data_IF_246080768250
#
_entry.id   IF_246080768250
#
_cell.length_a   1.000
_cell.length_b   1.000
_cell.length_c   1.000
_cell.angle_alpha   90.00
_cell.angle_beta   90.00
_cell.angle_gamma   90.00
#
_symmetry.space_group_name_H-M   'P 1'
#
loop_
_entity.id
_entity.type
_entity.pdbx_description
1 polymer ?
#
# COMPACT_ATOMS: atom_id res chain seq x y z
N UNK A 1 91.19 8.08 -52.07
CA UNK A 1 90.14 7.54 -52.33
C UNK A 1 88.71 7.32 -51.76
N UNK A 2 89.01 7.56 -50.45
CA UNK A 2 88.26 7.27 -49.17
C UNK A 2 87.12 8.08 -49.28
N UNK A 3 87.87 9.27 -48.89
CA UNK A 3 86.78 10.52 -48.93
C UNK A 3 85.74 10.44 -50.03
N UNK A 4 85.84 10.23 -51.27
CA UNK A 4 84.18 10.58 -52.07
C UNK A 4 83.38 9.27 -51.88
N UNK A 5 83.97 8.10 -51.48
CA UNK A 5 83.21 7.01 -51.32
C UNK A 5 82.23 7.26 -49.80
N UNK A 6 83.04 8.07 -48.58
CA UNK A 6 82.14 8.49 -47.62
C UNK A 6 81.16 9.67 -48.02
N UNK A 7 81.27 10.16 -48.76
CA UNK A 7 80.39 10.99 -49.23
C UNK A 7 78.65 10.18 -49.57
N UNK A 8 78.25 9.59 -50.38
CA UNK A 8 77.43 8.37 -50.78
C UNK A 8 76.76 7.61 -49.52
N UNK A 9 78.00 7.01 -48.95
CA UNK A 9 77.27 6.62 -47.54
C UNK A 9 76.82 6.92 -46.70
N UNK A 10 77.08 8.28 -46.31
CA UNK A 10 76.64 9.08 -45.69
C UNK A 10 75.15 10.06 -46.17
N UNK A 11 75.33 10.01 -47.50
CA UNK A 11 73.78 10.44 -47.87
C UNK A 11 73.01 9.64 -47.70
N UNK A 12 72.94 8.13 -47.92
CA UNK A 12 72.34 6.98 -47.88
C UNK A 12 71.98 6.32 -46.08
N UNK A 13 73.06 6.99 -45.21
CA UNK A 13 72.08 6.89 -44.15
C UNK A 13 71.61 8.55 -43.82
N UNK A 14 71.82 9.62 -44.03
CA UNK A 14 70.91 10.71 -43.64
C UNK A 14 69.27 10.03 -44.47
N UNK A 15 69.24 9.49 -45.37
CA UNK A 15 68.00 9.38 -46.01
C UNK A 15 66.88 8.16 -44.96
N UNK A 16 67.75 6.72 -44.76
CA UNK A 16 67.03 6.09 -43.84
C UNK A 16 66.83 6.18 -42.85
N UNK A 17 67.92 7.37 -41.54
CA UNK A 17 67.22 8.25 -40.84
C UNK A 17 65.93 8.65 -41.14
N UNK A 18 66.06 9.52 -42.78
CA UNK A 18 64.69 10.21 -42.67
C UNK A 18 63.69 9.76 -42.86
N UNK A 19 63.59 9.01 -43.50
CA UNK A 19 62.73 7.29 -43.59
C UNK A 19 61.63 6.79 -42.66
N UNK A 20 63.15 6.53 -41.65
CA UNK A 20 62.57 6.07 -40.19
C UNK A 20 61.73 7.00 -39.43
N UNK A 21 62.53 8.30 -39.35
CA UNK A 21 61.40 9.34 -38.05
C UNK A 21 60.23 9.24 -39.34
N UNK A 22 60.31 9.60 -40.53
CA UNK A 22 59.19 9.67 -41.27
C UNK A 22 57.80 8.83 -40.83
N UNK A 23 57.96 7.28 -40.75
CA UNK A 23 57.37 5.97 -41.17
C UNK A 23 56.88 6.94 -38.85
N UNK A 24 57.72 6.86 -38.15
CA UNK A 24 57.74 7.13 -36.43
C UNK A 24 56.91 8.24 -36.79
N UNK A 25 56.78 9.44 -37.62
CA UNK A 25 55.53 10.29 -37.40
C UNK A 25 54.76 9.59 -38.42
N UNK A 26 54.66 9.30 -38.97
CA UNK A 26 53.23 8.58 -40.22
C UNK A 26 52.33 8.26 -39.19
N UNK A 27 53.06 7.14 -37.97
CA UNK A 27 51.68 5.92 -37.40
C UNK A 27 51.09 7.13 -36.47
N UNK A 28 49.83 7.26 -36.12
CA UNK A 28 49.22 7.65 -35.51
C UNK A 28 47.77 6.76 -34.71
N UNK A 29 47.90 6.49 -32.96
CA UNK A 29 46.57 5.86 -32.83
C UNK A 29 45.78 6.68 -32.07
N UNK A 30 44.45 6.15 -32.32
CA UNK A 30 43.42 6.93 -31.77
C UNK A 30 42.56 6.74 -30.58
N UNK A 31 42.78 7.24 -29.55
CA UNK A 31 42.21 6.23 -28.69
C UNK A 31 40.59 6.11 -28.88
N UNK A 32 40.01 5.01 -28.32
CA UNK A 32 38.21 4.84 -28.25
C UNK A 32 37.76 6.46 -27.66
N UNK A 33 36.44 6.77 -28.49
CA UNK A 33 36.18 7.61 -28.16
C UNK A 33 36.88 9.05 -28.41
N UNK A 34 37.72 9.09 -28.70
CA UNK A 34 38.21 10.32 -29.74
C UNK A 34 38.22 10.36 -31.14
N UNK A 35 38.18 11.40 -31.59
CA UNK A 35 38.67 11.59 -32.78
C UNK A 35 39.56 13.11 -33.05
N UNK A 36 40.15 12.47 -33.91
CA UNK A 36 41.30 14.10 -34.85
C UNK A 36 40.90 14.18 -35.86
N UNK A 37 40.77 15.01 -36.18
CA UNK A 37 40.33 16.08 -37.26
C UNK A 37 41.86 16.67 -38.01
N UNK A 38 42.35 15.88 -38.94
CA UNK A 38 43.01 16.34 -39.90
C UNK A 38 43.22 17.46 -41.18
N UNK A 39 44.38 18.42 -41.01
CA UNK A 39 44.15 19.32 -42.26
C UNK A 39 45.52 18.97 -42.67
N UNK A 40 45.08 18.97 -44.33
CA UNK A 40 46.31 18.58 -45.58
C UNK A 40 46.44 20.53 -45.96
N UNK A 41 47.27 21.29 -46.12
CA UNK A 41 47.61 22.29 -46.45
C UNK A 41 46.58 23.38 -46.28
N UNK A 42 45.79 23.17 -44.80
CA UNK A 42 45.29 24.39 -44.05
C UNK A 42 43.49 23.86 -45.00
N UNK A 43 43.65 22.71 -45.19
CA UNK A 43 42.06 21.99 -46.20
C UNK A 43 41.78 20.83 -45.21
N UNK A 44 40.28 21.13 -45.18
CA UNK A 44 39.82 19.92 -43.67
C UNK A 44 40.12 18.33 -45.20
N UNK A 45 40.61 17.07 -44.68
CA UNK A 45 40.98 16.06 -45.05
C UNK A 45 40.24 14.66 -45.03
N UNK A 46 40.16 14.78 -43.49
CA UNK A 46 39.63 13.11 -43.00
C UNK A 46 39.79 13.46 -41.65
N UNK A 47 38.60 12.97 -41.14
CA UNK A 47 38.48 12.79 -39.67
C UNK A 47 38.92 11.29 -39.30
N UNK A 48 39.53 10.97 -38.47
CA UNK A 48 40.55 9.65 -37.72
C UNK A 48 39.20 9.10 -36.30
N UNK A 49 38.73 8.33 -36.58
CA UNK A 49 38.39 7.77 -35.14
C UNK A 49 39.38 6.78 -34.72
N UNK A 50 38.69 5.70 -33.89
CA UNK A 50 39.61 4.77 -32.77
C UNK A 50 39.92 4.26 -33.99
N UNK A 51 41.67 4.11 -33.53
CA UNK A 51 42.55 3.03 -34.57
C UNK A 51 43.87 3.19 -34.65
N UNK A 52 44.71 2.76 -35.95
CA UNK A 52 45.64 3.21 -36.33
C UNK A 52 45.32 3.74 -37.48
N UNK A 53 45.96 5.26 -37.66
CA UNK A 53 45.60 5.90 -38.64
C UNK A 53 47.11 6.29 -39.09
N UNK A 54 47.00 6.28 -40.34
CA UNK A 54 48.56 6.96 -41.31
C UNK A 54 48.42 8.05 -41.92
N UNK A 55 49.09 9.11 -41.01
CA UNK A 55 49.32 10.81 -41.21
C UNK A 55 50.49 11.20 -42.30
N UNK A 56 50.30 11.50 -43.60
CA UNK A 56 51.68 12.20 -44.33
C UNK A 56 52.35 12.99 -43.37
N UNK A 57 53.33 12.87 -42.82
CA UNK A 57 54.48 13.21 -42.52
C UNK A 57 54.15 14.78 -43.16
N UNK A 58 54.68 16.00 -42.16
CA UNK A 58 55.07 17.29 -42.55
C UNK A 58 53.53 18.19 -43.54
N UNK A 59 53.24 17.13 -44.39
CA UNK A 59 52.21 17.93 -44.79
C UNK A 59 50.80 18.07 -44.20
N UNK A 60 50.33 16.44 -43.87
CA UNK A 60 49.11 16.56 -42.72
C UNK A 60 49.54 17.04 -41.46
N UNK A 61 48.66 17.97 -40.80
CA UNK A 61 48.61 18.33 -39.08
C UNK A 61 47.52 18.40 -38.66
N UNK A 62 47.70 17.87 -37.57
CA UNK A 62 46.00 17.99 -36.40
C UNK A 62 46.06 18.99 -35.97
N UNK A 63 44.47 19.17 -36.43
CA UNK A 63 43.62 20.25 -36.56
C UNK A 63 43.09 20.65 -34.49
N UNK A 64 42.89 20.12 -34.59
CA UNK A 64 41.85 19.50 -33.19
C UNK A 64 41.59 17.59 -32.75
N UNK A 65 41.47 17.52 -31.43
CA UNK A 65 41.45 16.61 -30.84
C UNK A 65 40.03 16.49 -30.08
N UNK A 66 38.79 15.44 -30.38
CA UNK A 66 37.69 15.70 -30.03
C UNK A 66 37.41 14.96 -29.25
N UNK A 67 36.90 15.14 -28.35
CA UNK A 67 36.48 13.74 -27.05
C UNK A 67 35.14 13.48 -27.47
N UNK A 68 34.74 12.34 -27.92
CA UNK A 68 33.01 11.86 -28.29
C UNK A 68 32.26 11.44 -27.14
N UNK A 69 32.69 11.42 -25.49
CA UNK A 69 32.12 11.02 -24.07
C UNK A 69 31.18 12.18 -24.07
N UNK A 70 30.00 11.97 -23.57
CA UNK A 70 29.48 12.60 -22.70
C UNK A 70 30.56 13.41 -21.73
N UNK A 71 30.27 14.96 -22.12
CA UNK A 71 31.01 15.53 -20.73
C UNK A 71 29.39 16.62 -20.32
N UNK A 72 30.12 17.33 -19.00
CA UNK A 72 29.49 17.70 -17.59
C UNK A 72 30.26 19.23 -18.25
N UNK A 73 29.55 20.30 -18.11
CA UNK A 73 29.98 21.37 -17.45
C UNK A 73 28.91 22.73 -17.03
N UNK A 74 29.24 23.10 -15.91
CA UNK A 74 28.49 24.09 -15.02
C UNK A 74 28.88 25.57 -15.60
N UNK A 75 27.69 25.89 -15.76
CA UNK A 75 27.88 27.75 -15.88
C UNK A 75 27.69 28.57 -14.80
N UNK A 76 27.95 29.78 -14.81
CA UNK A 76 28.08 30.55 -13.37
C UNK A 76 26.92 31.06 -13.28
N UNK A 77 26.28 31.38 -11.90
CA UNK A 77 25.15 31.99 -11.81
C UNK A 77 24.68 33.59 -12.94
N UNK A 78 23.91 33.18 -13.58
CA UNK A 78 23.32 34.51 -13.74
C UNK A 78 22.41 34.86 -13.22
N UNK A 79 22.39 36.41 -13.40
CA UNK A 79 21.03 37.11 -12.88
C UNK A 79 20.01 37.18 -13.87
N UNK A 80 18.57 36.85 -13.94
CA UNK A 80 17.33 36.84 -14.63
C UNK A 80 16.42 37.22 -13.71
N UNK A 81 15.45 37.91 -14.40
CA UNK A 81 14.33 38.37 -13.79
C UNK A 81 13.39 37.79 -14.79
N UNK A 82 12.06 37.35 -13.30
CA UNK A 82 11.18 36.76 -13.10
C UNK A 82 9.78 37.63 -13.79
N UNK A 83 8.47 37.40 -14.38
CA UNK A 83 7.43 38.12 -14.61
C UNK A 83 7.05 38.63 -13.20
N UNK A 84 7.01 38.52 -11.76
CA UNK A 84 6.88 39.27 -10.84
C UNK A 84 8.56 40.36 -10.37
N UNK A 85 8.60 40.47 -11.29
CA UNK A 85 10.12 41.62 -11.19
C UNK A 85 10.98 41.20 -10.25
N UNK A 86 11.54 40.32 -9.59
CA UNK A 86 12.25 40.06 -8.94
C UNK A 86 13.42 39.62 -9.63
N UNK A 87 14.84 39.57 -8.97
CA UNK A 87 16.23 38.89 -9.60
C UNK A 87 16.43 37.65 -9.26
N UNK A 88 16.63 36.61 -9.45
CA UNK A 88 16.67 35.14 -8.99
C UNK A 88 18.43 34.99 -10.20
N UNK A 89 19.01 34.49 -9.00
CA UNK A 89 20.20 33.86 -9.39
C UNK A 89 20.14 32.53 -10.17
N UNK A 90 20.54 32.10 -11.38
CA UNK A 90 20.29 30.63 -11.44
C UNK A 90 21.73 30.33 -11.92
N UNK A 91 21.85 28.88 -11.49
CA UNK A 91 23.13 27.68 -11.73
C UNK A 91 22.85 26.84 -12.83
N UNK A 92 23.33 26.79 -14.15
CA UNK A 92 22.96 25.49 -14.78
C UNK A 92 24.33 24.46 -14.70
N UNK A 93 23.49 23.25 -15.41
CA UNK A 93 24.66 21.97 -15.72
C UNK A 93 23.84 21.47 -16.53
N UNK A 94 25.13 21.33 -17.85
CA UNK A 94 24.51 20.80 -19.16
C UNK A 94 25.55 20.06 -19.21
N UNK A 95 25.03 18.65 -19.89
CA UNK A 95 25.41 17.46 -20.49
C UNK A 95 25.54 17.25 -22.00
N UNK A 96 26.54 17.11 -22.53
CA UNK A 96 26.61 17.46 -24.00
C UNK A 96 27.67 16.47 -24.87
N UNK A 97 27.00 15.72 -25.70
CA UNK A 97 28.43 15.07 -26.04
C UNK A 97 28.44 15.39 -28.13
N UNK A 98 29.56 15.51 -28.10
CA UNK A 98 29.98 15.81 -29.95
C UNK A 98 29.59 14.66 -30.33
N UNK A 99 28.65 15.05 -31.64
CA UNK A 99 28.37 13.74 -32.59
C UNK A 99 28.94 13.99 -33.86
N UNK A 100 29.50 14.91 -34.16
CA UNK A 100 30.07 15.13 -35.50
C UNK A 100 31.04 16.23 -34.97
N UNK A 101 32.07 15.58 -35.18
CA UNK A 101 33.46 16.32 -34.43
C UNK A 101 34.02 17.32 -35.65
N UNK A 102 33.59 17.48 -36.79
CA UNK A 102 34.38 17.97 -37.85
C UNK A 102 33.08 19.35 -38.07
N UNK A 103 32.16 19.30 -37.94
CA UNK A 103 31.01 20.28 -37.46
C UNK A 103 31.25 21.47 -36.50
N UNK A 104 31.66 20.38 -35.23
CA UNK A 104 32.10 20.77 -34.02
C UNK A 104 33.57 21.71 -34.40
N UNK A 105 34.10 21.78 -34.82
CA UNK A 105 35.32 22.50 -35.43
C UNK A 105 35.70 23.37 -36.43
N UNK A 106 34.71 23.10 -37.25
CA UNK A 106 34.54 24.10 -38.54
C UNK A 106 33.03 25.14 -38.74
N UNK A 107 32.35 24.75 -37.86
CA UNK A 107 30.97 25.09 -38.13
C UNK A 107 30.98 26.53 -36.78
N UNK A 108 31.34 25.99 -35.96
CA UNK A 108 31.27 27.26 -34.82
C UNK A 108 32.82 27.35 -34.21
N UNK A 109 33.64 28.59 -33.99
CA UNK A 109 34.69 28.76 -33.05
C UNK A 109 34.77 28.36 -32.15
N UNK A 110 33.73 28.40 -30.64
CA UNK A 110 33.74 28.24 -29.37
C UNK A 110 32.28 27.53 -29.39
N UNK A 111 32.14 26.07 -29.30
CA UNK A 111 30.48 25.18 -29.04
C UNK A 111 30.41 26.07 -27.59
N UNK A 112 31.23 25.66 -26.69
CA UNK A 112 31.30 26.01 -25.31
C UNK A 112 30.50 27.63 -25.22
N UNK A 113 31.00 28.23 -25.42
CA UNK A 113 30.53 29.80 -25.52
C UNK A 113 29.44 30.14 -25.56
N UNK A 114 29.16 29.25 -27.26
CA UNK A 114 27.56 29.46 -27.76
C UNK A 114 26.42 28.72 -27.03
N UNK A 115 27.03 27.65 -26.42
CA UNK A 115 25.92 27.12 -25.96
C UNK A 115 25.84 27.41 -24.33
N UNK A 116 26.53 28.42 -23.66
CA UNK A 116 26.58 29.30 -22.41
C UNK A 116 26.03 30.62 -23.09
N UNK A 117 25.85 30.98 -23.83
CA UNK A 117 25.20 32.19 -24.30
C UNK A 117 23.67 31.71 -24.90
N UNK A 118 23.03 30.38 -25.71
CA UNK A 118 21.84 29.54 -25.39
C UNK A 118 21.48 29.74 -24.65
N UNK A 119 21.78 29.34 -23.52
CA UNK A 119 21.41 28.88 -21.99
C UNK A 119 21.04 30.20 -21.37
N UNK A 120 22.01 31.30 -21.27
CA UNK A 120 21.55 32.73 -20.70
C UNK A 120 20.15 33.04 -21.51
N UNK A 121 20.06 33.50 -22.75
CA UNK A 121 19.09 33.46 -23.72
C UNK A 121 17.54 33.04 -23.37
N UNK A 122 17.86 31.53 -23.42
CA UNK A 122 16.51 30.55 -23.16
C UNK A 122 16.33 30.64 -22.24
N UNK A 123 17.19 30.99 -20.45
CA UNK A 123 16.75 30.85 -18.73
C UNK A 123 16.33 32.13 -18.97
N UNK A 124 16.41 33.18 -19.92
CA UNK A 124 15.96 34.79 -19.53
C UNK A 124 14.58 34.77 -20.39
N UNK A 125 14.21 33.86 -21.49
CA UNK A 125 13.17 33.81 -22.18
C UNK A 125 11.88 33.18 -21.12
N UNK A 126 12.42 31.76 -20.67
CA UNK A 126 11.69 30.90 -19.69
C UNK A 126 11.41 31.54 -18.16
N UNK A 127 12.28 31.80 -17.50
CA UNK A 127 12.51 32.81 -16.75
C UNK A 127 11.38 33.88 -16.32
N UNK A 128 11.79 34.72 -17.67
CA UNK A 128 10.79 35.91 -17.87
C UNK A 128 9.48 35.56 -17.75
N UNK A 129 9.15 34.86 -18.08
CA UNK A 129 7.31 34.48 -18.67
C UNK A 129 6.72 33.31 -16.90
N UNK A 130 7.95 33.06 -15.78
CA UNK A 130 7.04 32.66 -15.17
C UNK A 130 7.56 33.46 -13.43
N UNK A 131 6.52 33.69 -12.95
CA UNK A 131 7.14 33.80 -11.32
C UNK A 131 7.89 33.32 -10.78
N UNK A 132 8.72 33.63 -9.53
CA UNK A 132 9.76 33.31 -8.65
C UNK A 132 8.41 31.84 -7.95
N UNK A 133 7.41 31.54 -7.38
CA UNK A 133 7.07 30.38 -7.16
C UNK A 133 6.96 29.49 -8.15
N UNK A 134 6.58 29.56 -9.03
CA UNK A 134 6.65 28.99 -10.21
C UNK A 134 7.80 28.34 -10.71
N UNK A 135 8.79 29.33 -10.79
CA UNK A 135 10.55 29.10 -10.84
C UNK A 135 11.04 28.30 -10.11
N UNK A 136 10.55 28.67 -8.77
CA UNK A 136 10.93 27.12 -7.45
C UNK A 136 10.25 25.53 -7.69
N UNK A 137 9.37 25.57 -8.61
CA UNK A 137 8.19 24.59 -8.45
C UNK A 137 8.67 23.36 -9.49
N UNK A 138 8.51 24.54 -10.84
CA UNK A 138 8.53 23.92 -11.76
C UNK A 138 10.14 23.71 -12.76
N UNK A 139 10.45 22.66 -11.58
CA UNK A 139 12.38 23.18 -12.35
C UNK A 139 12.37 21.53 -13.66
N UNK A 140 11.54 20.46 -13.75
CA UNK A 140 11.16 19.96 -14.59
C UNK A 140 11.09 20.58 -16.18
N UNK A 141 10.18 21.55 -16.09
CA UNK A 141 9.30 21.80 -17.21
C UNK A 141 10.52 22.90 -17.37
N UNK A 142 11.31 23.69 -17.02
CA UNK A 142 12.15 24.46 -17.21
C UNK A 142 13.41 23.30 -18.09
N UNK A 143 14.08 22.57 -17.51
CA UNK A 143 14.66 21.31 -17.83
C UNK A 143 14.44 20.75 -19.35
N UNK A 144 13.07 20.63 -19.46
CA UNK A 144 12.51 20.42 -20.74
C UNK A 144 12.77 21.07 -21.65
N UNK A 145 12.08 22.69 -21.50
CA UNK A 145 12.73 23.41 -22.23
C UNK A 145 13.80 23.77 -22.47
N UNK A 146 14.75 23.91 -21.76
CA UNK A 146 16.06 24.71 -22.35
C UNK A 146 16.57 23.19 -22.92
N UNK A 147 16.34 21.23 -22.68
CA UNK A 147 17.20 21.15 -23.28
C UNK A 147 16.60 20.89 -24.70
N UNK A 148 15.15 21.01 -25.04
CA UNK A 148 14.20 20.99 -26.54
C UNK A 148 15.24 22.32 -27.30
N UNK A 149 15.21 23.52 -26.67
CA UNK A 149 16.04 24.76 -27.38
C UNK A 149 17.49 24.48 -27.80
N UNK A 150 18.46 23.98 -26.43
CA UNK A 150 19.54 23.66 -26.92
C UNK A 150 20.13 22.72 -27.78
N UNK A 151 19.19 21.86 -27.72
CA UNK A 151 19.63 20.32 -28.52
C UNK A 151 19.36 20.98 -30.17
N UNK A 152 18.17 21.41 -30.36
CA UNK A 152 17.93 22.01 -31.87
C UNK A 152 18.90 23.09 -32.29
N UNK A 153 19.32 23.94 -31.32
CA UNK A 153 20.35 24.93 -31.99
C UNK A 153 21.68 24.54 -32.04
N UNK A 154 22.14 23.60 -31.13
CA UNK A 154 23.48 22.84 -30.77
C UNK A 154 23.53 21.81 -31.96
N UNK A 155 22.71 21.29 -32.46
CA UNK A 155 22.77 20.21 -33.52
C UNK A 155 23.13 20.89 -34.93
N UNK A 156 23.04 21.97 -35.04
CA UNK A 156 23.56 22.19 -35.99
C UNK A 156 25.79 22.90 -35.84
N UNK A 157 25.91 22.56 -34.73
CA UNK A 157 27.21 22.11 -34.90
C UNK A 157 28.09 20.78 -34.44
N UNK A 158 26.99 20.03 -34.89
CA UNK A 158 26.92 18.31 -34.41
C UNK A 158 27.31 17.70 -32.97
N UNK A 159 26.61 18.92 -32.03
CA UNK A 159 26.72 19.13 -30.38
C UNK A 159 25.28 18.32 -30.33
N UNK A 160 25.11 17.19 -29.45
CA UNK A 160 23.81 16.66 -29.02
C UNK A 160 23.77 17.19 -27.29
N UNK A 161 22.67 17.97 -27.06
CA UNK A 161 22.48 18.12 -25.49
C UNK A 161 21.40 16.88 -25.06
N UNK A 162 22.59 15.82 -24.29
CA UNK A 162 21.58 15.10 -23.71
C UNK A 162 20.62 15.16 -22.48
N UNK A 163 21.49 16.18 -21.67
CA UNK A 163 19.84 16.87 -20.54
C UNK A 163 20.63 18.68 -20.33
N UNK A 164 19.70 19.18 -19.21
CA UNK A 164 20.01 20.44 -18.58
C UNK A 164 19.64 19.94 -17.75
N UNK A 165 19.98 20.04 -16.16
CA UNK A 165 19.64 20.58 -15.13
C UNK A 165 19.97 21.74 -14.22
N UNK A 166 18.96 22.26 -13.63
CA UNK A 166 19.21 23.82 -12.92
C UNK A 166 19.60 23.13 -11.61
N UNK A 167 20.98 23.94 -10.94
CA UNK A 167 21.85 23.05 -9.96
C UNK A 167 20.83 24.09 -8.62
N UNK A 168 21.07 25.42 -8.74
CA UNK A 168 20.65 26.16 -7.78
C UNK A 168 19.38 27.53 -8.38
N UNK A 169 18.42 27.97 -7.84
CA UNK A 169 17.79 29.18 -8.25
C UNK A 169 17.71 29.53 -6.83
N UNK A 170 18.57 30.66 -6.96
CA UNK A 170 18.57 31.57 -5.08
C UNK A 170 17.81 33.07 -5.71
N UNK A 171 16.68 33.05 -5.08
CA UNK A 171 16.27 34.27 -4.45
C UNK A 171 16.79 35.34 -3.75
N UNK A 172 16.44 36.73 -4.09
CA UNK A 172 16.75 37.75 -3.52
C UNK A 172 16.51 37.63 -2.02
N UNK A 173 18.01 37.93 -1.26
CA UNK A 173 17.97 37.98 -0.04
C UNK A 173 16.60 38.46 0.85
N UNK A 174 16.17 39.79 0.59
CA UNK A 174 15.31 40.66 0.95
C UNK A 174 13.98 40.04 1.21
N UNK A 175 13.48 38.67 0.06
CA UNK A 175 12.18 37.98 0.39
C UNK A 175 12.66 36.69 0.70
N UNK A 176 13.56 35.80 0.91
CA UNK A 176 13.89 34.91 1.08
C UNK A 176 13.34 34.20 2.39
N UNK A 177 13.77 35.03 3.48
CA UNK A 177 13.02 35.44 5.11
C UNK A 177 11.49 34.81 4.86
N UNK A 178 10.66 36.22 4.42
CA UNK A 178 9.35 36.14 4.26
C UNK A 178 8.79 34.98 3.69
N UNK A 179 9.07 34.11 2.49
CA UNK A 179 9.16 33.58 1.75
C UNK A 179 8.84 32.31 2.90
N UNK A 180 9.99 31.91 3.23
CA UNK A 180 9.94 30.91 4.36
C UNK A 180 9.24 30.64 5.25
N UNK A 181 8.93 31.64 5.86
CA UNK A 181 7.49 31.85 7.28
C UNK A 181 6.48 32.07 6.02
N UNK A 182 5.99 32.06 5.05
CA UNK A 182 5.17 31.88 4.73
C UNK A 182 4.84 30.63 4.36
N UNK A 183 5.56 30.02 3.70
CA UNK A 183 5.44 28.62 3.56
C UNK A 183 5.78 27.72 4.33
N UNK A 184 6.30 27.75 5.50
CA UNK A 184 5.55 27.05 7.18
C UNK A 184 4.45 27.44 7.37
N UNK A 185 4.41 28.30 7.49
CA UNK A 185 3.03 28.61 7.75
C UNK A 185 1.82 28.27 6.89
N UNK A 186 1.34 28.15 5.75
CA UNK A 186 1.07 27.43 4.72
C UNK A 186 1.19 25.91 5.09
N UNK A 187 2.27 25.33 5.20
CA UNK A 187 3.01 23.85 5.79
C UNK A 187 1.60 23.46 6.45
N UNK A 188 1.94 24.35 7.92
CA UNK A 188 1.26 23.98 9.17
C UNK A 188 -0.27 24.10 9.10
N UNK A 189 -0.63 24.53 8.40
CA UNK A 189 -1.99 25.17 7.82
C UNK A 189 -2.64 23.80 6.76
N UNK A 190 -1.88 23.39 6.44
CA UNK A 190 -2.15 22.26 5.53
C UNK A 190 -2.05 20.60 6.53
N UNK A 191 -1.02 20.39 7.48
CA UNK A 191 -0.78 19.62 8.34
C UNK A 191 -1.93 19.64 9.09
N UNK A 192 -2.37 20.76 9.94
CA UNK A 192 -3.80 21.21 10.64
C UNK A 192 -4.85 20.74 10.01
N UNK A 193 -5.41 20.76 8.68
CA UNK A 193 -6.43 20.25 7.90
C UNK A 193 -6.65 18.57 8.05
N UNK A 194 -5.53 18.38 7.74
CA UNK A 194 -5.17 16.89 7.54
C UNK A 194 -5.16 15.80 8.36
N UNK A 195 -4.96 16.54 9.69
CA UNK A 195 -5.13 16.16 10.68
C UNK A 195 -6.35 16.19 10.93
N UNK A 196 -6.99 17.28 11.31
CA UNK A 196 -8.05 17.67 11.25
C UNK A 196 -9.75 16.54 10.84
N UNK A 197 -9.28 16.31 9.57
CA UNK A 197 -9.78 15.60 8.40
C UNK A 197 -9.65 13.87 9.18
N UNK A 198 -8.68 13.56 9.08
CA UNK A 198 -8.03 12.16 10.01
C UNK A 198 -8.92 12.15 10.68
N UNK A 199 -8.67 12.55 12.12
CA UNK A 199 -9.49 12.56 12.98
C UNK A 199 -11.02 12.07 12.84
N UNK A 200 -11.55 13.10 11.97
CA UNK A 200 -12.87 13.11 11.67
C UNK A 200 -13.14 11.64 11.27
N UNK A 201 -13.03 11.59 10.33
CA UNK A 201 -12.73 10.20 9.44
C UNK A 201 -12.81 8.97 9.98
N UNK A 202 -11.65 9.00 10.81
CA UNK A 202 -11.44 8.03 12.20
C UNK A 202 -12.36 7.80 13.17
N UNK A 203 -13.41 8.98 13.31
CA UNK A 203 -14.27 8.91 14.30
C UNK A 203 -15.52 8.19 13.90
N UNK A 204 -15.48 8.75 12.40
CA UNK A 204 -16.63 8.52 11.54
C UNK A 204 -16.66 6.53 11.56
N UNK A 205 -15.21 6.15 11.11
CA UNK A 205 -15.20 4.41 10.86
C UNK A 205 -15.61 4.04 12.09
N UNK A 206 -15.28 4.86 13.21
CA UNK A 206 -15.37 3.62 14.92
C UNK A 206 -16.61 3.69 15.19
N UNK A 207 -17.23 4.90 14.83
CA UNK A 207 -19.22 4.75 15.00
C UNK A 207 -19.76 4.29 14.03
N UNK A 208 -19.46 3.39 12.87
CA UNK A 208 -19.86 3.06 12.22
C UNK A 208 -19.51 1.43 12.21
N UNK A 209 -18.02 1.13 13.10
CA UNK A 209 -17.95 -0.18 13.13
C UNK A 209 -18.83 -0.36 14.96
N UNK A 210 -18.70 0.51 15.58
CA UNK A 210 -19.80 0.21 16.55
C UNK A 210 -21.59 -0.28 16.38
N UNK A 211 -21.78 0.79 15.49
CA UNK A 211 -23.02 0.76 15.11
C UNK A 211 -23.40 -1.05 14.15
N UNK A 212 -22.29 -1.27 13.68
CA UNK A 212 -22.24 -2.35 12.60
C UNK A 212 -22.07 -3.92 14.18
N UNK A 213 -21.39 -3.73 14.75
CA UNK A 213 -20.99 -4.88 16.11
C UNK A 213 -22.06 -4.83 16.79
N UNK A 214 -22.80 -3.77 17.03
CA UNK A 214 -24.14 -3.72 18.14
C UNK A 214 -25.20 -4.58 17.47
N UNK A 215 -25.29 -4.27 16.09
CA UNK A 215 -26.02 -5.01 15.00
C UNK A 215 -25.95 -6.51 14.84
N UNK A 216 -25.03 -7.05 14.65
CA UNK A 216 -24.46 -8.17 14.64
C UNK A 216 -24.37 -8.91 15.94
N UNK A 217 -24.35 -8.05 17.41
CA UNK A 217 -24.33 -8.73 18.27
C UNK A 217 -25.91 -9.22 18.23
N UNK A 218 -26.69 -7.91 18.50
CA UNK A 218 -28.35 -8.20 18.40
C UNK A 218 -28.78 -9.34 17.86
N UNK A 219 -28.36 -9.46 16.40
CA UNK A 219 -28.67 -10.72 15.49
C UNK A 219 -28.46 -11.90 15.74
N UNK A 220 -27.18 -11.84 16.73
CA UNK A 220 -26.67 -13.12 16.98
C UNK A 220 -26.74 -13.61 18.05
N UNK A 221 -27.59 -12.84 19.26
CA UNK A 221 -28.41 -12.64 20.72
C UNK A 221 -29.93 -13.75 20.15
N UNK A 222 -30.75 -13.02 19.22
CA UNK A 222 -32.05 -13.15 18.61
C UNK A 222 -31.82 -14.89 17.66
N UNK A 223 -30.68 -15.07 17.35
CA UNK A 223 -30.53 -16.25 16.11
C UNK A 223 -30.64 -17.46 17.40
N UNK A 224 -29.50 -16.92 18.55
CA UNK A 224 -29.13 -17.81 19.40
C UNK A 224 -30.34 -18.17 20.00
N UNK A 225 -30.87 -17.20 20.72
CA UNK A 225 -32.15 -17.52 21.43
C UNK A 225 -33.31 -18.40 20.74
N UNK A 226 -33.49 -17.99 19.79
CA UNK A 226 -34.35 -19.16 18.08
C UNK A 226 -33.97 -20.19 18.38
N UNK A 227 -32.36 -20.54 18.08
CA UNK A 227 -31.95 -21.93 18.22
C UNK A 227 -32.27 -22.97 19.56
N UNK A 228 -32.01 -22.15 20.59
CA UNK A 228 -32.06 -22.52 21.96
C UNK A 228 -33.69 -22.88 22.33
N UNK A 229 -34.40 -22.36 21.85
CA UNK A 229 -36.16 -22.72 22.30
C UNK A 229 -36.13 -23.80 21.08
N UNK A 230 -36.25 -23.74 19.81
CA UNK A 230 -36.10 -24.46 19.23
C UNK A 230 -35.46 -25.76 19.30
N UNK A 231 -34.55 -26.06 19.83
CA UNK A 231 -33.66 -27.08 20.57
C UNK A 231 -34.21 -27.64 21.68
N UNK A 232 -34.97 -27.15 22.65
CA UNK A 232 -35.67 -26.81 23.65
C UNK A 232 -37.03 -28.18 23.45
N UNK A 233 -37.71 -27.06 22.09
CA UNK A 233 -39.02 -27.70 21.90
C UNK A 233 -38.37 -29.53 21.97
N UNK A 234 -37.38 -29.22 20.03
CA UNK A 234 -37.33 -30.57 19.99
C UNK A 234 -36.90 -31.72 20.90
N UNK A 235 -36.32 -31.58 21.99
CA UNK A 235 -35.61 -32.21 22.92
C UNK A 235 -37.39 -32.42 23.60
N UNK A 236 -37.88 -31.64 23.85
CA UNK A 236 -39.31 -31.86 24.87
C UNK A 236 -40.16 -33.00 24.01
N UNK A 237 -39.84 -32.47 22.78
CA UNK A 237 -41.24 -33.80 21.45
C UNK A 237 -40.81 -35.16 21.82
N UNK A 238 -39.10 -34.82 21.69
CA UNK A 238 -38.73 -36.30 21.75
C UNK A 238 -38.75 -37.65 22.90
N UNK A 239 -38.41 -36.60 23.97
CA UNK A 239 -39.18 -37.46 25.70
C UNK A 239 -40.35 -37.35 25.48
N UNK A 240 -40.61 -36.86 25.23
CA UNK A 240 -42.68 -36.90 25.15
C UNK A 240 -42.88 -37.99 24.15
N UNK A 241 -42.56 -38.49 23.14
CA UNK A 241 -42.45 -39.35 22.09
C UNK A 241 -41.69 -40.91 22.84
N UNK A 242 -41.23 -40.62 23.66
CA UNK A 242 -39.95 -41.58 23.99
C UNK A 242 -40.97 -42.49 25.18
N UNK A 243 -41.75 -41.19 25.94
CA UNK A 243 -42.27 -41.51 26.97
C UNK A 243 -43.82 -42.49 26.48
N UNK A 244 -44.45 -41.74 25.12
CA UNK A 244 -45.35 -42.60 24.73
C UNK A 244 -45.36 -43.78 23.96
N UNK A 245 -44.23 -44.17 23.50
CA UNK A 245 -44.09 -45.18 22.85
C UNK A 245 -43.25 -46.27 24.17
N UNK A 246 -42.37 -45.92 25.30
CA UNK A 246 -42.45 -46.86 26.00
C UNK A 246 -43.30 -47.21 26.80
N UNK A 247 -44.28 -47.06 26.50
CA UNK A 247 -45.54 -47.11 28.09
C UNK A 247 -44.95 -47.14 28.96
N UNK A 248 -45.10 -45.66 29.26
CA UNK A 248 -44.86 -45.44 30.69
C UNK A 248 -45.58 -45.60 31.93
N UNK A 249 -45.68 -46.57 32.84
CA UNK A 249 -46.58 -46.48 34.20
C UNK A 249 -47.07 -45.22 35.07
N UNK A 250 -48.41 -44.94 34.73
CA UNK A 250 -48.52 -43.65 35.36
C UNK A 250 -48.34 -43.23 37.26
N UNK A 251 -47.58 -44.22 37.50
CA UNK A 251 -47.15 -44.13 38.66
C UNK A 251 -45.54 -43.65 38.63
N UNK A 252 -44.75 -43.87 37.63
CA UNK A 252 -43.37 -43.56 37.28
C UNK A 252 -43.85 -41.47 37.10
N UNK A 253 -44.51 -41.37 36.45
CA UNK A 253 -44.68 -39.97 36.32
C UNK A 253 -45.24 -38.97 37.24
N UNK A 254 -45.89 -39.66 38.33
CA UNK A 254 -46.31 -38.68 39.70
C UNK A 254 -44.89 -38.96 40.41
N UNK A 255 -43.99 -39.87 40.39
CA UNK A 255 -42.48 -40.35 41.02
C UNK A 255 -41.52 -39.06 40.41
N UNK A 256 -41.48 -38.85 39.13
CA UNK A 256 -40.56 -38.01 38.12
C UNK A 256 -41.46 -36.17 39.09
N UNK A 257 -42.22 -36.15 38.99
CA UNK A 257 -43.09 -35.01 39.02
C UNK A 257 -42.62 -34.77 40.55
N UNK A 258 -42.73 -36.03 41.53
CA UNK A 258 -42.64 -35.42 42.82
C UNK A 258 -40.55 -35.42 43.19
N UNK A 259 -39.94 -35.69 42.59
CA UNK A 259 -38.74 -35.75 42.17
C UNK A 259 -38.38 -34.01 41.54
N UNK A 260 -39.17 -33.47 40.57
CA UNK A 260 -39.06 -31.96 40.15
C UNK A 260 -38.99 -31.32 41.36
N UNK A 261 -40.08 -31.54 42.18
CA UNK A 261 -40.61 -30.35 43.15
C UNK A 261 -39.34 -29.76 44.13
N UNK A 262 -38.27 -30.51 44.26
CA UNK A 262 -37.10 -30.13 45.00
C UNK A 262 -36.44 -28.98 44.01
N UNK A 263 -36.48 -29.01 42.57
CA UNK A 263 -36.01 -28.21 41.74
C UNK A 263 -36.71 -26.99 41.65
N UNK A 264 -38.03 -26.88 41.62
CA UNK A 264 -38.65 -26.09 42.00
C UNK A 264 -38.78 -25.12 43.11
N UNK A 265 -38.38 -25.90 44.13
CA UNK A 265 -38.20 -24.80 45.47
C UNK A 265 -36.78 -24.60 45.57
N UNK A 266 -35.73 -24.92 44.76
CA UNK A 266 -34.48 -24.34 45.06
C UNK A 266 -34.47 -23.05 43.65
N UNK A 267 -35.35 -22.71 42.81
CA UNK A 267 -34.94 -21.87 41.77
C UNK A 267 -35.01 -20.01 42.50
N UNK A 268 -34.26 -19.75 42.77
CA UNK A 268 -34.17 -17.87 43.36
C UNK A 268 -35.39 -17.33 43.80
N UNK A 269 -36.93 -17.57 42.84
CA UNK A 269 -38.06 -16.83 42.50
C UNK A 269 -39.24 -17.38 43.40
N UNK A 270 -39.43 -18.18 43.74
CA UNK A 270 -40.82 -19.34 44.54
C UNK A 270 -41.36 -18.27 45.83
N UNK A 271 -41.74 -17.30 45.46
CA UNK A 271 -42.34 -16.79 46.88
C UNK A 271 -43.88 -17.11 46.87
N UNK A 272 -44.78 -17.66 45.40
CA UNK A 272 -45.72 -17.80 45.55
C UNK A 272 -45.90 -19.29 45.67
N UNK A 273 -47.48 -19.61 46.45
CA UNK A 273 -47.16 -21.06 46.72
C UNK A 273 -48.96 -20.94 46.35
N UNK A 274 -49.40 -21.82 45.48
CA UNK A 274 -50.79 -22.05 44.78
C UNK A 274 -51.10 -23.69 45.02
N UNK A 275 -51.91 -24.30 45.79
CA UNK A 275 -52.16 -25.37 46.28
C UNK A 275 -53.17 -26.03 45.27
N UNK A 276 -52.95 -26.68 44.26
CA UNK A 276 -54.31 -26.67 42.71
C UNK A 276 -55.52 -27.63 44.48
N UNK A 277 -56.43 -27.22 44.17
CA UNK A 277 -57.75 -27.70 44.77
C UNK A 277 -58.51 -29.37 44.89
N UNK A 278 -57.40 -29.94 43.31
CA UNK A 278 -57.03 -31.39 43.75
C UNK A 278 -56.76 -31.88 44.74
N UNK A 279 -55.58 -31.67 45.31
CA UNK A 279 -54.99 -32.08 46.60
C UNK A 279 -56.26 -32.22 47.39
N UNK A 280 -57.11 -31.10 48.06
CA UNK A 280 -58.02 -30.92 48.95
C UNK A 280 -59.23 -31.95 48.89
N UNK A 281 -59.17 -31.98 47.70
CA UNK A 281 -60.38 -32.92 47.24
C UNK A 281 -60.43 -34.85 47.44
N UNK A 282 -58.56 -34.71 47.09
CA UNK A 282 -57.75 -36.13 47.39
C UNK A 282 -58.18 -36.41 49.01
N UNK A 283 -57.82 -35.51 49.37
CA UNK A 283 -57.70 -35.64 51.33
C UNK A 283 -59.54 -35.76 51.75
N UNK A 284 -60.06 -35.12 51.57
CA UNK A 284 -61.78 -35.35 51.44
C UNK A 284 -62.38 -36.78 51.35
N UNK A 285 -61.97 -37.00 50.45
CA UNK A 285 -62.58 -38.80 49.57
C UNK A 285 -61.90 -39.54 50.93
N UNK A 286 -60.58 -39.14 51.57
CA UNK A 286 -60.00 -39.57 52.93
C UNK A 286 -60.37 -40.51 54.14
N UNK A 287 -60.84 -38.64 54.37
CA UNK A 287 -61.96 -38.41 55.43
C UNK A 287 -63.14 -38.56 56.00
N UNK A 288 -63.86 -39.10 54.73
CA UNK A 288 -65.26 -38.93 54.71
C UNK A 288 -65.18 -41.07 54.65
N UNK A 289 -63.95 -41.78 54.81
CA UNK A 289 -64.64 -42.95 54.81
C UNK A 289 -64.30 -43.63 55.92
N UNK A 290 -64.18 -42.71 56.88
CA UNK A 290 -63.02 -43.19 58.18
C UNK A 290 -64.88 -42.28 59.42
N UNK A 291 -65.47 -41.45 59.01
CA UNK A 291 -66.42 -41.50 60.30
C UNK A 291 -67.92 -40.62 59.66
N UNK A 292 -68.92 -41.85 59.99
CA UNK A 292 -70.25 -41.16 60.12
C UNK A 292 -71.25 -40.79 60.95
N UNK A 293 -72.34 -39.87 60.43
CA UNK A 293 -73.78 -39.62 60.84
C UNK A 293 -74.63 -38.72 59.68
N UNK A 294 -75.48 -39.49 59.39
CA UNK A 294 -77.15 -39.05 59.45
C UNK A 294 -77.20 -37.89 59.30
N UNK A 295 -77.93 -37.20 57.99
CA UNK A 295 -79.28 -36.56 57.78
C UNK A 295 -79.84 -35.72 57.99
N UNK A 296 -79.94 -34.60 57.52
CA UNK A 296 -81.51 -34.40 56.49
C UNK A 296 -82.19 -32.66 57.53
N UNK A 297 -83.32 -32.16 56.69
CA UNK A 297 -84.01 -32.09 55.35
C UNK A 297 -83.91 -30.78 55.14
N UNK A 298 -84.01 -30.47 53.85
CA UNK A 298 -84.13 -29.12 52.58
C UNK A 298 -85.38 -28.06 53.14
N UNK A 299 -85.37 -27.04 52.80
CA UNK A 299 -86.52 -26.68 51.98
C UNK A 299 -86.41 -25.86 50.57
N UNK A 300 -86.98 -26.29 49.41
CA UNK A 300 -87.22 -25.61 48.23
C UNK A 300 -87.20 -24.15 48.03
N UNK A 301 -86.40 -23.91 47.01
CA UNK A 301 -86.28 -22.51 46.54
C UNK A 301 -85.96 -22.30 44.88
N UNK A 302 -86.79 -22.06 44.07
CA UNK A 302 -86.34 -21.80 42.29
C UNK A 302 -85.59 -20.88 42.57
N UNK A 303 -84.65 -20.94 41.72
CA UNK A 303 -83.58 -20.09 40.80
C UNK A 303 -82.58 -21.14 40.40
N UNK A 304 -83.18 -20.82 38.70
CA UNK A 304 -82.36 -21.14 37.60
C UNK A 304 -80.81 -21.41 37.71
N UNK A 305 -80.32 -22.13 37.96
CA UNK A 305 -78.73 -22.54 37.58
C UNK A 305 -78.05 -21.91 36.22
N UNK A 306 -77.63 -21.06 36.25
CA UNK A 306 -76.68 -20.76 35.23
C UNK A 306 -75.15 -21.63 35.42
N UNK A 307 -75.14 -22.36 33.94
CA UNK A 307 -73.76 -22.28 33.87
C UNK A 307 -72.67 -21.49 33.85
N UNK A 308 -71.37 -21.73 34.88
CA UNK A 308 -70.44 -21.04 34.60
C UNK A 308 -69.58 -21.68 33.49
N UNK A 309 -70.00 -21.56 32.76
CA UNK A 309 -69.44 -21.44 31.06
C UNK A 309 -67.93 -20.61 31.02
N UNK A 310 -67.18 -21.19 31.18
CA UNK A 310 -66.18 -19.89 30.34
C UNK A 310 -66.81 -19.37 29.17
N UNK A 311 -67.05 -18.02 28.90
CA UNK A 311 -67.75 -17.92 27.32
C UNK A 311 -66.62 -17.19 26.75
N UNK A 312 -66.32 -18.61 25.41
CA UNK A 312 -65.71 -18.21 24.25
C UNK A 312 -65.88 -17.62 23.28
N UNK A 313 -67.29 -17.35 23.32
CA UNK A 313 -68.31 -16.60 22.11
C UNK A 313 -68.03 -14.86 22.03
N UNK A 314 -66.66 -14.10 23.16
CA UNK A 314 -67.07 -12.78 23.48
C UNK A 314 -65.37 -12.36 22.53
N UNK A 315 -64.90 -13.22 21.55
CA UNK A 315 -63.86 -13.19 20.77
C UNK A 315 -63.96 -13.51 19.67
N UNK A 316 -64.59 -12.52 19.04
CA UNK A 316 -64.64 -12.50 17.50
C UNK A 316 -63.24 -11.29 17.24
N UNK A 317 -62.59 -12.20 17.90
CA UNK A 317 -60.87 -11.52 17.26
C UNK A 317 -60.43 -12.29 15.73
N UNK A 318 -61.13 -11.11 14.72
CA UNK A 318 -60.85 -11.10 13.27
C UNK A 318 -60.49 -12.43 12.98
N UNK A 319 -60.93 -13.34 12.02
CA UNK A 319 -60.25 -14.14 11.23
C UNK A 319 -59.46 -13.10 10.06
N UNK A 320 -59.62 -11.85 10.02
CA UNK A 320 -58.31 -11.14 9.72
C UNK A 320 -57.10 -11.35 10.69
N UNK A 321 -56.84 -11.40 11.55
CA UNK A 321 -55.62 -11.25 11.89
C UNK A 321 -54.62 -12.39 11.82
N UNK A 322 -55.73 -13.35 11.63
CA UNK A 322 -55.20 -15.05 11.22
C UNK A 322 -54.63 -15.26 10.10
N UNK A 323 -55.30 -14.96 8.87
CA UNK A 323 -55.47 -14.65 7.71
C UNK A 323 -54.07 -13.74 7.61
N UNK A 324 -53.93 -12.95 8.02
CA UNK A 324 -52.65 -11.54 8.13
C UNK A 324 -51.59 -11.98 8.22
N UNK A 325 -51.23 -13.05 9.40
CA UNK A 325 -49.80 -13.49 9.47
C UNK A 325 -49.84 -14.36 9.07
N UNK A 326 -50.99 -15.25 8.16
CA UNK A 326 -50.76 -16.44 6.92
C UNK A 326 -50.25 -16.02 5.77
N UNK A 327 -50.46 -14.45 5.58
CA UNK A 327 -49.80 -13.93 3.95
C UNK A 327 -48.90 -12.89 4.12
N UNK A 328 -48.14 -12.76 5.61
CA UNK A 328 -47.03 -12.79 5.62
C UNK A 328 -45.77 -13.98 5.43
N UNK A 329 -45.76 -14.30 4.16
CA UNK A 329 -44.48 -15.16 3.72
C UNK A 329 -43.33 -15.32 4.92
N UNK A 330 -43.07 -15.88 5.46
CA UNK A 330 -41.63 -15.36 6.15
C UNK A 330 -41.16 -16.65 5.69
N UNK A 331 -39.69 -16.53 4.63
CA UNK A 331 -39.00 -17.47 4.40
C UNK A 331 -39.05 -18.72 5.36
N UNK A 332 -38.99 -19.71 4.77
CA UNK A 332 -38.49 -21.36 5.97
C UNK A 332 -37.13 -20.87 6.29
N UNK A 333 -36.66 -21.49 6.97
CA UNK A 333 -35.54 -21.08 7.99
C UNK A 333 -33.98 -21.71 6.85
N UNK A 334 -34.37 -22.24 6.37
CA UNK A 334 -33.64 -22.91 4.93
C UNK A 334 -33.03 -22.21 3.97
N UNK A 335 -34.04 -20.98 3.64
CA UNK A 335 -34.16 -20.18 2.57
C UNK A 335 -33.53 -18.67 2.99
N UNK A 336 -34.64 -18.54 4.55
CA UNK A 336 -33.54 -17.45 5.17
C UNK A 336 -31.92 -17.55 5.14
N UNK A 337 -31.43 -18.52 5.56
CA UNK A 337 -30.13 -18.95 6.04
C UNK A 337 -29.41 -19.02 4.42
N UNK A 338 -29.95 -19.35 3.39
CA UNK A 338 -29.40 -19.61 1.87
C UNK A 338 -29.28 -18.00 1.56
N UNK A 339 -30.34 -17.07 1.87
CA UNK A 339 -30.04 -15.72 1.47
C UNK A 339 -29.41 -15.03 2.30
N UNK A 340 -29.30 -15.30 3.77
CA UNK A 340 -27.75 -14.77 4.38
C UNK A 340 -26.40 -14.82 4.00
N UNK A 341 -26.54 -16.37 3.21
CA UNK A 341 -24.91 -16.54 2.75
C UNK A 341 -24.67 -15.93 1.52
N UNK A 342 -25.88 -15.99 0.74
CA UNK A 342 -25.90 -15.17 -0.65
C UNK A 342 -25.38 -13.53 -0.24
N UNK A 343 -25.94 -12.60 0.21
CA UNK A 343 -25.62 -11.63 0.68
C UNK A 343 -24.04 -11.34 1.16
N UNK A 344 -24.20 -12.81 1.60
CA UNK A 344 -22.33 -12.66 3.20
C UNK A 344 -21.09 -12.59 1.35
N UNK A 345 -21.16 -13.13 0.83
CA UNK A 345 -20.74 -13.40 -0.10
C UNK A 345 -20.79 -12.30 -0.90
N UNK A 346 -21.84 -11.53 -1.65
CA UNK A 346 -21.52 -10.95 -2.71
C UNK A 346 -21.04 -9.69 -2.21
N UNK A 347 -21.55 -9.29 -0.55
CA UNK A 347 -20.41 -8.50 0.25
C UNK A 347 -19.29 -8.85 0.50
N UNK A 348 -18.72 -9.70 0.27
CA UNK A 348 -17.13 -10.03 0.24
C UNK A 348 -16.57 -10.17 -1.05
N UNK A 349 -17.40 -9.91 -2.30
CA UNK A 349 -16.61 -10.18 -3.54
C UNK A 349 -16.78 -8.43 -3.98
N UNK A 350 -17.96 -7.95 -3.34
CA UNK A 350 -17.77 -6.29 -3.46
C UNK A 350 -16.71 -5.47 -2.69
N UNK A 351 -16.43 -5.95 -2.02
CA UNK A 351 -15.34 -5.45 -0.85
C UNK A 351 -13.53 -5.95 -1.43
N UNK A 352 -13.67 -7.05 -2.35
CA UNK A 352 -12.19 -7.21 -2.65
C UNK A 352 -12.35 -6.62 -4.50
N UNK A 353 -13.46 -5.87 -4.99
CA UNK A 353 -13.31 -5.03 -5.92
C UNK A 353 -13.15 -3.63 -5.85
N UNK A 354 -13.36 -3.13 -4.69
CA UNK A 354 -13.52 -1.65 -4.24
C UNK A 354 -12.00 -1.19 -3.86
N UNK A 355 -10.84 -2.20 -3.76
CA UNK A 355 -9.47 -1.80 -3.69
C UNK A 355 -8.77 -0.95 -5.04
N UNK A 356 -8.79 0.36 -4.75
CA UNK A 356 -8.21 0.62 -6.41
C UNK A 356 -6.90 1.10 -6.12
N UNK A 357 -5.94 -0.23 -6.26
CA UNK A 357 -4.07 0.33 -6.54
C UNK A 357 -3.51 -1.02 -5.68
N UNK A 358 -3.52 -2.31 -6.46
CA UNK A 358 -2.22 -2.97 -5.83
C UNK A 358 -2.09 -3.68 -7.24
N UNK A 359 -0.34 -3.82 -7.45
CA UNK A 359 -0.28 -4.46 -9.02
C UNK A 359 -0.73 -5.86 -9.27
N UNK A 360 -1.37 -6.37 -10.49
CA UNK A 360 -1.29 -7.46 -10.93
C UNK A 360 -0.32 -8.10 -11.36
N UNK A 361 0.36 -8.89 -10.29
CA UNK A 361 1.17 -10.04 -10.89
C UNK A 361 1.78 -10.48 -9.45
N UNK A 362 1.47 -11.98 -9.05
CA UNK A 362 1.77 -12.61 -8.37
C UNK A 362 1.31 -14.31 -8.80
N UNK A 363 1.59 -15.31 -9.09
CA UNK A 363 1.39 -16.66 -9.04
C UNK A 363 1.19 -17.46 -7.93
N UNK A 364 0.47 -18.07 -7.84
CA UNK A 364 -0.27 -19.39 -6.86
C UNK A 364 0.98 -19.21 -5.36
N UNK A 365 -0.10 -19.55 -4.08
CA UNK A 365 1.06 -19.80 -3.16
C UNK A 365 1.64 -20.89 -3.38
N UNK A 366 3.22 -21.19 -3.06
CA UNK A 366 4.15 -21.97 -3.30
C UNK A 366 4.00 -22.69 -1.57
N UNK A 367 3.75 -23.77 -1.39
CA UNK A 367 3.86 -24.31 0.07
C UNK A 367 5.15 -23.50 0.88
N UNK A 368 4.88 -23.67 2.07
CA UNK A 368 5.78 -23.18 3.01
C UNK A 368 6.97 -23.84 3.25
N UNK A 369 7.72 -23.52 3.64
CA UNK A 369 9.03 -24.92 3.86
C UNK A 369 9.14 -25.33 4.98
N UNK A 370 9.48 -26.85 4.92
CA UNK A 370 9.68 -27.96 5.83
C UNK A 370 10.60 -27.72 6.42
N UNK A 371 10.41 -27.28 7.95
CA UNK A 371 11.48 -27.18 9.14
C UNK A 371 12.06 -28.54 9.18
N UNK A 372 13.54 -28.80 9.22
CA UNK A 372 14.33 -29.91 9.73
C UNK A 372 14.18 -30.29 11.14
N UNK A 373 14.32 -31.35 11.35
CA UNK A 373 14.29 -32.12 12.71
C UNK A 373 15.44 -31.49 13.32
N UNK A 374 15.50 -30.96 14.41
CA UNK A 374 15.85 -30.80 15.74
C UNK A 374 17.05 -32.14 16.40
N UNK A 375 17.87 -31.68 15.58
CA UNK A 375 19.22 -32.71 16.20
C UNK A 375 19.09 -32.83 17.67
N UNK A 376 19.17 -34.09 18.84
CA UNK A 376 19.37 -34.40 20.02
C UNK A 376 20.51 -33.61 20.59
N UNK A 377 20.96 -32.69 21.60
CA UNK A 377 22.41 -32.50 22.90
C UNK A 377 22.83 -33.94 23.17
N UNK A 378 23.76 -34.14 22.71
CA UNK A 378 24.80 -34.93 23.34
C UNK A 378 25.25 -34.44 24.12
N UNK A 379 25.32 -35.20 25.49
CA UNK A 379 25.91 -34.79 26.86
C UNK A 379 27.37 -34.61 26.91
N UNK A 380 28.44 -33.85 27.37
CA UNK A 380 29.05 -33.05 27.60
C UNK A 380 30.22 -34.59 28.93
N UNK A 381 31.22 -35.73 28.10
CA UNK A 381 32.22 -36.03 28.70
C UNK A 381 33.17 -34.96 29.19
N UNK A 382 33.74 -34.66 30.05
CA UNK A 382 35.03 -34.02 30.11
C UNK A 382 36.05 -34.17 30.01
N UNK A 383 37.30 -33.68 29.40
CA UNK A 383 38.75 -33.66 29.82
C UNK A 383 39.39 -32.01 30.38
N UNK A 384 40.27 -32.72 31.23
CA UNK A 384 41.14 -31.63 31.87
C UNK A 384 41.74 -31.02 31.22
N UNK A 385 42.63 -29.98 31.41
CA UNK A 385 43.67 -29.21 30.55
C UNK A 385 44.17 -27.66 31.47
N UNK A 386 44.21 -27.34 32.51
CA UNK A 386 45.59 -26.40 33.00
C UNK A 386 45.36 -25.25 32.36
N UNK A 387 44.85 -23.80 32.97
CA UNK A 387 46.00 -22.89 32.70
C UNK A 387 46.10 -22.08 34.42
N UNK A 388 47.28 -22.03 35.12
CA UNK A 388 47.31 -21.41 36.03
C UNK A 388 47.09 -19.79 36.20
N UNK A 389 46.87 -19.23 37.62
CA UNK A 389 46.27 -18.00 37.68
C UNK A 389 47.39 -16.95 37.88
N UNK A 390 47.72 -15.60 37.00
CA UNK A 390 47.85 -14.42 37.30
C UNK A 390 47.19 -12.99 36.84
N UNK A 391 47.09 -12.42 37.60
CA UNK A 391 47.28 -11.34 38.68
C UNK A 391 46.93 -10.22 38.73
N UNK A 392 46.03 -9.83 39.77
CA UNK A 392 45.55 -8.91 40.01
C UNK A 392 46.64 -7.38 39.92
N UNK A 393 46.24 -6.08 39.45
CA UNK A 393 45.43 -4.72 40.38
C UNK A 393 45.06 -3.74 39.62
N UNK A 394 44.23 -3.20 40.70
CA UNK A 394 43.74 -1.83 39.71
C UNK A 394 44.51 -0.47 40.29
N UNK A 395 44.64 0.16 39.08
CA UNK A 395 44.85 1.88 40.41
C UNK A 395 44.87 3.12 38.74
N UNK A 396 44.18 3.80 39.25
CA UNK A 396 43.01 4.58 39.63
C UNK A 396 42.35 5.71 38.80
#
# INVERSE_FOLDING_TARGET
MSEFAMIPFVILILIAVFVIVAIFRAVRIVPQSYAIIVERLGKFQAEYGAGLHFLVPFVDRVRSTVDLREQVVSFPPQPVITSDNLVVSIDSVIYYQVTDPKRATYEIASYLQAIEQLTVTTLRNVIGSMDLEQTLTSRDQINGQLRGVLDQATGRWGIRVSNVELKSIDPPASIQGAMEQQMRAERDRRAAILTAEGVKQSQILTAEGDKQSAILRAEGQAQSAILKAQGESRAILQVFDAIHRGNADPKLLAYQYLQTLPKIANGSSSKMWIVPTEFTAALDGISGALGGRSSGPAPSGSGEEAPVGVDLTGTSLDLGIASDLASTNLPTPEEALAQARGEAESASQEASEEVPGAPRGAGAPTAPPSVPPASRPSSPSGDYGTVSPEGGQPQQ
#
